data_IF_306752141851
#
_entry.id   IF_306752141851
#
_cell.length_a   1.000
_cell.length_b   1.000
_cell.length_c   1.000
_cell.angle_alpha   90.00
_cell.angle_beta   90.00
_cell.angle_gamma   90.00
#
_symmetry.space_group_name_H-M   'P 1'
#
loop_
_entity.id
_entity.type
_entity.pdbx_description
1 polymer ?
#
# COMPACT_ATOMS: atom_id res chain seq x y z
N UNK A 1 10.87 -4.61 -23.39
CA UNK A 1 9.95 -4.82 -21.84
C UNK A 1 8.67 -5.03 -22.88
N UNK A 2 7.61 -5.87 -22.30
CA UNK A 2 5.96 -6.14 -23.08
C UNK A 2 5.03 -5.49 -21.79
N UNK A 3 3.99 -4.72 -22.09
CA UNK A 3 3.20 -4.43 -21.13
C UNK A 3 2.19 -5.81 -20.75
N UNK A 4 2.38 -5.74 -19.28
CA UNK A 4 1.96 -7.07 -18.70
C UNK A 4 0.51 -6.68 -17.62
N UNK A 5 -0.12 -5.38 -17.68
CA UNK A 5 -0.77 -4.77 -17.17
C UNK A 5 -1.04 -3.51 -18.15
N UNK A 6 -2.39 -3.50 -18.16
CA UNK A 6 -2.89 -2.08 -19.10
C UNK A 6 -4.07 -1.39 -18.07
N UNK A 7 -4.56 -0.49 -18.24
CA UNK A 7 -5.82 0.03 -17.41
C UNK A 7 -7.07 0.23 -18.43
N UNK A 8 -8.19 -0.97 -18.13
CA UNK A 8 -9.34 -0.89 -19.05
C UNK A 8 -9.67 -0.30 -19.71
N UNK A 9 -9.67 0.99 -18.87
CA UNK A 9 -10.66 2.28 -19.45
C UNK A 9 -9.86 3.26 -20.48
N UNK A 10 -8.60 3.38 -20.19
CA UNK A 10 -7.37 4.14 -20.76
C UNK A 10 -6.69 3.69 -22.29
N UNK A 11 -6.54 2.14 -21.96
CA UNK A 11 -5.71 1.40 -22.48
C UNK A 11 -3.96 2.05 -22.35
N UNK A 12 -3.73 2.36 -20.85
CA UNK A 12 -2.89 3.03 -20.33
C UNK A 12 -1.80 1.99 -20.17
N UNK A 13 -0.51 1.86 -20.48
CA UNK A 13 0.23 0.61 -19.60
C UNK A 13 0.47 0.99 -18.45
N UNK A 14 0.51 0.39 -17.45
CA UNK A 14 0.52 0.41 -16.34
C UNK A 14 1.43 -0.05 -15.47
N UNK A 15 1.75 -1.39 -16.37
CA UNK A 15 2.98 -1.90 -16.05
C UNK A 15 3.72 -2.64 -17.18
N UNK A 16 5.28 -2.64 -17.39
CA UNK A 16 5.83 -3.22 -18.13
C UNK A 16 6.83 -4.29 -17.14
N UNK A 17 7.00 -4.98 -18.08
CA UNK A 17 7.78 -6.14 -17.91
C UNK A 17 9.27 -6.51 -18.75
N UNK A 18 10.27 -6.37 -18.32
CA UNK A 18 11.27 -7.76 -19.34
C UNK A 18 12.10 -8.38 -18.27
N UNK A 19 12.10 -9.61 -19.10
CA UNK A 19 13.09 -10.84 -19.15
C UNK A 19 14.40 -10.36 -18.44
N UNK A 20 15.14 -10.88 -17.81
CA UNK A 20 16.52 -11.18 -17.97
C UNK A 20 17.34 -12.25 -17.29
N UNK A 21 17.95 -13.36 -17.91
CA UNK A 21 18.45 -14.13 -16.99
C UNK A 21 20.02 -13.91 -16.36
N UNK A 22 19.69 -14.01 -14.93
CA UNK A 22 21.42 -14.16 -14.29
C UNK A 22 22.08 -15.00 -14.94
N UNK A 23 23.30 -15.04 -14.95
CA UNK A 23 24.27 -16.21 -15.69
C UNK A 23 25.16 -16.57 -13.91
N UNK A 24 24.87 -15.84 -12.98
CA UNK A 24 25.59 -16.08 -11.89
C UNK A 24 24.70 -17.15 -11.17
N UNK A 25 23.05 -17.11 -10.90
CA UNK A 25 21.82 -18.07 -10.07
C UNK A 25 21.66 -18.84 -11.09
N UNK A 26 21.37 -18.90 -12.45
CA UNK A 26 20.73 -19.85 -13.34
C UNK A 26 19.40 -19.41 -13.08
N UNK A 27 19.37 -17.85 -12.26
CA UNK A 27 17.75 -17.83 -12.33
C UNK A 27 17.01 -16.79 -13.33
N UNK A 28 15.81 -16.75 -13.55
CA UNK A 28 15.08 -15.83 -14.51
C UNK A 28 14.92 -14.70 -13.73
N UNK A 29 15.18 -13.41 -14.30
CA UNK A 29 14.94 -12.24 -13.59
C UNK A 29 13.65 -11.50 -14.36
N UNK A 30 13.11 -11.16 -14.28
CA UNK A 30 11.82 -10.46 -14.72
C UNK A 30 11.83 -8.76 -13.56
N UNK A 31 12.01 -8.07 -14.49
CA UNK A 31 12.16 -6.64 -13.83
C UNK A 31 11.11 -5.64 -14.16
N UNK A 32 10.24 -5.38 -13.57
CA UNK A 32 8.96 -4.90 -13.80
C UNK A 32 9.15 -3.08 -13.67
N UNK A 33 8.31 -2.51 -14.24
CA UNK A 33 8.37 -0.73 -13.88
C UNK A 33 6.65 -0.48 -13.89
N UNK A 34 6.33 -0.39 -13.14
CA UNK A 34 4.88 0.33 -12.22
C UNK A 34 4.78 1.53 -12.32
N UNK A 35 4.07 2.21 -13.11
CA UNK A 35 4.04 3.62 -13.37
C UNK A 35 3.14 4.03 -11.75
N UNK A 36 2.06 3.48 -11.11
CA UNK A 36 1.59 3.65 -9.97
C UNK A 36 2.55 3.36 -8.71
N UNK A 37 3.50 2.87 -8.55
CA UNK A 37 4.70 3.06 -7.57
C UNK A 37 5.32 4.07 -7.80
N UNK A 38 5.90 4.37 -9.22
CA UNK A 38 6.61 5.23 -9.46
C UNK A 38 6.17 6.38 -8.90
N UNK A 39 5.20 6.91 -9.27
CA UNK A 39 3.90 7.87 -8.76
C UNK A 39 4.20 7.95 -6.92
N UNK A 40 3.72 6.84 -6.38
CA UNK A 40 3.92 6.66 -4.93
C UNK A 40 5.23 7.23 -4.47
N UNK A 41 6.76 6.78 -5.11
CA UNK A 41 7.71 6.53 -4.65
C UNK A 41 8.36 7.98 -4.45
N UNK A 42 8.08 8.76 -5.68
CA UNK A 42 8.33 9.87 -6.35
C UNK A 42 7.53 11.10 -5.26
N UNK A 43 6.60 10.56 -4.77
CA UNK A 43 5.62 11.86 -3.55
C UNK A 43 6.47 11.28 -2.29
N UNK A 44 6.51 10.02 -2.23
CA UNK A 44 7.40 9.98 -0.61
C UNK A 44 8.60 10.52 -0.53
N UNK A 45 9.53 10.51 -1.74
CA UNK A 45 10.70 11.18 -1.68
C UNK A 45 10.36 12.76 -1.52
N UNK A 46 9.95 13.53 -2.73
CA UNK A 46 9.44 14.85 -2.44
C UNK A 46 9.11 15.02 -1.08
N UNK A 47 8.23 14.48 -0.45
CA UNK A 47 8.03 14.90 0.97
C UNK A 47 9.03 14.73 2.13
N UNK A 48 10.25 13.87 1.97
CA UNK A 48 11.50 13.47 2.49
C UNK A 48 11.83 15.05 1.61
N UNK A 49 12.49 15.22 0.72
CA UNK A 49 13.40 16.25 0.27
C UNK A 49 13.18 17.57 1.22
N UNK A 50 11.92 17.94 1.17
CA UNK A 50 11.27 19.01 1.53
C UNK A 50 11.75 19.35 2.74
N UNK A 51 11.28 18.26 3.79
CA UNK A 51 11.24 17.72 5.51
C UNK A 51 13.58 18.44 5.46
N UNK A 52 14.02 17.83 4.80
CA UNK A 52 15.27 17.56 4.62
C UNK A 52 16.00 19.14 4.78
N UNK A 53 15.29 19.42 3.07
CA UNK A 53 15.81 21.04 3.09
C UNK A 53 15.41 21.50 3.65
N UNK A 54 14.28 21.81 4.74
CA UNK A 54 13.55 22.72 5.48
C UNK A 54 14.35 22.90 6.87
N UNK A 55 14.87 21.55 7.64
CA UNK A 55 15.67 21.11 8.62
C UNK A 55 17.27 21.90 8.10
N UNK A 56 17.80 21.52 7.32
CA UNK A 56 18.95 22.28 6.34
C UNK A 56 19.01 23.75 6.57
N UNK A 57 17.79 24.47 5.65
CA UNK A 57 17.78 25.62 6.51
C UNK A 57 16.91 26.09 7.55
N UNK A 58 16.64 25.92 8.79
CA UNK A 58 16.94 25.72 10.23
C UNK A 58 18.04 25.64 10.64
N UNK A 59 19.05 24.51 10.23
CA UNK A 59 20.45 24.72 10.86
C UNK A 59 21.28 26.00 10.51
N UNK A 60 20.96 25.69 9.39
CA UNK A 60 21.46 27.49 8.38
C UNK A 60 20.99 28.82 9.12
N UNK A 61 19.56 29.22 9.67
CA UNK A 61 19.82 30.06 10.16
C UNK A 61 19.79 29.86 11.66
N UNK A 62 20.10 28.59 12.31
CA UNK A 62 20.97 29.05 13.44
C UNK A 62 22.25 29.72 13.50
N UNK A 63 22.56 29.48 12.73
CA UNK A 63 24.27 30.16 12.64
C UNK A 63 24.05 31.39 12.91
N UNK A 64 23.35 32.56 12.63
CA UNK A 64 22.70 34.04 12.32
C UNK A 64 22.29 33.95 13.68
N UNK A 65 21.66 33.22 14.69
CA UNK A 65 20.64 33.53 16.01
C UNK A 65 22.16 33.90 17.10
N UNK A 66 21.81 34.51 17.81
CA UNK A 66 22.70 35.13 19.16
C UNK A 66 22.80 33.85 20.06
N UNK A 67 22.07 33.03 20.45
CA UNK A 67 22.35 31.44 20.67
C UNK A 67 21.87 30.54 20.24
N UNK A 68 22.14 30.56 18.92
CA UNK A 68 22.54 29.53 18.19
C UNK A 68 23.66 28.56 18.25
N UNK A 69 23.88 27.34 18.04
CA UNK A 69 25.07 26.45 17.78
C UNK A 69 25.94 27.12 16.65
N UNK A 70 26.97 27.65 17.22
CA UNK A 70 27.99 27.96 15.83
C UNK A 70 29.41 27.01 15.68
N UNK A 71 29.94 26.15 16.51
CA UNK A 71 30.81 25.36 16.77
C UNK A 71 30.60 24.23 15.78
N UNK A 72 32.15 24.50 14.76
CA UNK A 72 31.92 23.95 13.73
C UNK A 72 31.52 22.07 14.26
N UNK A 73 32.28 21.98 14.88
CA UNK A 73 31.94 20.13 15.05
C UNK A 73 31.03 19.91 15.68
N UNK A 74 29.93 21.25 16.76
CA UNK A 74 28.29 20.91 16.58
C UNK A 74 27.62 21.31 15.46
N UNK A 75 27.68 21.64 14.68
CA UNK A 75 27.39 21.63 13.28
C UNK A 75 27.55 20.60 12.23
N UNK A 76 28.71 19.76 12.17
CA UNK A 76 28.77 18.93 11.79
C UNK A 76 28.19 17.37 12.16
N UNK A 77 27.95 17.45 13.55
CA UNK A 77 27.34 16.38 13.65
C UNK A 77 26.08 16.86 13.83
N UNK A 78 25.50 17.76 13.99
CA UNK A 78 24.03 17.68 13.90
C UNK A 78 23.52 17.47 12.24
N UNK A 79 24.55 18.21 11.29
CA UNK A 79 24.33 17.56 9.84
C UNK A 79 24.48 16.19 9.67
N UNK A 80 25.38 15.51 10.13
CA UNK A 80 25.34 14.26 10.58
C UNK A 80 24.34 13.35 11.15
N UNK A 81 23.97 13.33 11.95
CA UNK A 81 22.34 13.15 12.50
C UNK A 81 21.19 13.50 11.32
N UNK A 82 21.33 14.49 10.99
CA UNK A 82 19.89 14.56 9.98
C UNK A 82 20.61 14.08 8.64
N UNK A 83 21.47 14.05 8.33
CA UNK A 83 22.11 12.77 7.20
C UNK A 83 21.27 11.21 7.46
N UNK A 84 21.57 11.13 8.58
CA UNK A 84 21.07 9.43 9.12
C UNK A 84 19.43 9.34 9.26
N UNK A 85 19.00 10.18 9.73
CA UNK A 85 17.17 10.60 9.87
C UNK A 85 16.66 10.71 8.48
N UNK A 86 17.64 11.35 7.81
CA UNK A 86 16.81 11.41 6.30
C UNK A 86 17.43 10.11 5.18
N UNK A 87 17.87 9.08 5.83
CA UNK A 87 18.92 8.49 4.80
C UNK A 87 18.18 8.24 3.47
N UNK A 88 17.17 8.08 3.49
CA UNK A 88 15.95 7.77 1.83
C UNK A 88 16.71 8.80 1.24
N UNK A 89 16.84 10.10 1.54
CA UNK A 89 17.26 11.32 0.45
C UNK A 89 18.22 11.98 0.83
N UNK A 90 18.75 12.10 2.18
CA UNK A 90 20.18 12.65 2.13
C UNK A 90 21.63 12.20 1.38
N UNK A 91 21.58 11.08 0.69
CA UNK A 91 22.43 10.62 -0.63
C UNK A 91 23.00 11.11 -1.50
N UNK A 92 21.46 12.22 -1.76
CA UNK A 92 21.28 12.57 -3.34
C UNK A 92 21.41 13.97 -3.07
N UNK A 93 22.30 14.67 -1.80
CA UNK A 93 22.35 15.81 -1.50
C UNK A 93 23.79 15.81 -1.46
N UNK A 94 24.90 16.83 -1.98
CA UNK A 94 26.02 17.38 -1.42
C UNK A 94 25.96 18.45 -0.50
N UNK A 95 26.13 18.53 0.30
CA UNK A 95 26.16 19.19 1.76
C UNK A 95 27.43 19.82 2.45
N UNK A 96 27.50 20.98 2.32
CA UNK A 96 29.34 21.74 2.16
C UNK A 96 28.72 22.48 3.45
N UNK A 97 29.35 22.41 4.54
CA UNK A 97 30.04 23.63 5.84
C UNK A 97 31.39 24.12 5.72
N UNK A 98 30.95 25.46 5.73
CA UNK A 98 32.24 26.18 5.42
C UNK A 98 32.93 26.52 6.76
N UNK A 99 33.84 26.65 7.30
CA UNK A 99 34.65 26.68 8.32
C UNK A 99 35.12 28.30 8.52
N UNK A 100 34.83 29.26 9.55
CA UNK A 100 35.44 30.63 9.57
C UNK A 100 37.48 30.17 10.21
N UNK A 101 37.87 30.57 9.29
CA UNK A 101 39.50 30.58 9.53
C UNK A 101 40.25 31.07 10.83
N UNK A 102 39.64 32.05 11.47
CA UNK A 102 39.70 32.84 12.57
C UNK A 102 39.22 31.93 13.70
N UNK A 103 37.89 31.85 13.64
CA UNK A 103 37.01 31.43 15.15
C UNK A 103 36.48 30.16 14.77
N UNK A 104 36.98 28.68 15.37
CA UNK A 104 36.55 27.33 14.90
C UNK A 104 35.23 27.53 15.16
N UNK A 105 34.37 27.91 14.37
CA UNK A 105 32.73 28.35 13.99
C UNK A 105 32.41 27.96 12.49
N UNK A 106 31.40 27.76 12.62
CA UNK A 106 31.02 27.57 11.43
C UNK A 106 30.33 28.89 10.55
N UNK A 107 30.73 28.93 9.54
CA UNK A 107 29.96 30.53 8.42
C UNK A 107 28.53 30.04 8.19
N UNK A 108 29.00 29.15 7.44
CA UNK A 108 27.44 28.95 6.37
C UNK A 108 27.07 27.52 5.81
N UNK A 109 26.32 27.14 5.73
CA UNK A 109 25.58 25.80 5.32
C UNK A 109 25.35 25.85 3.91
N UNK A 110 25.66 24.85 2.91
CA UNK A 110 25.46 24.82 1.56
C UNK A 110 25.03 23.61 1.31
N UNK A 111 24.19 23.55 0.60
CA UNK A 111 23.56 22.03 -0.46
C UNK A 111 23.37 22.20 -1.70
N UNK A 112 23.28 21.44 -2.46
CA UNK A 112 23.22 20.92 -3.81
C UNK A 112 22.23 19.67 -3.66
N UNK A 113 21.62 19.62 -5.35
CA UNK A 113 20.99 18.41 -5.35
C UNK A 113 21.65 17.37 -6.41
N UNK A 114 22.24 16.54 -6.02
CA UNK A 114 22.94 15.26 -7.00
C UNK A 114 22.25 15.12 -8.30
N UNK A 115 22.46 14.89 -10.16
CA UNK A 115 21.99 14.21 -10.28
C UNK A 115 21.67 12.88 -9.97
N UNK A 116 20.76 11.95 -9.90
CA UNK A 116 20.69 10.75 -9.39
C UNK A 116 19.61 10.19 -10.99
N UNK A 117 19.69 8.84 -11.30
CA UNK A 117 19.05 8.46 -12.35
C UNK A 117 18.01 7.65 -11.43
N UNK A 118 16.67 7.77 -12.12
CA UNK A 118 15.29 7.49 -11.86
C UNK A 118 15.36 6.19 -11.80
N UNK A 119 15.10 5.25 -10.65
CA UNK A 119 14.70 3.91 -10.17
C UNK A 119 13.42 4.23 -9.42
N UNK A 120 13.10 4.90 -9.37
CA UNK A 120 11.54 4.88 -8.89
C UNK A 120 10.58 3.94 -9.98
N UNK A 121 10.00 3.08 -9.23
CA UNK A 121 8.86 2.05 -9.81
C UNK A 121 9.18 0.73 -10.22
N UNK A 122 10.58 0.74 -10.01
CA UNK A 122 11.08 -0.43 -10.51
C UNK A 122 11.02 -1.37 -9.26
N UNK A 123 10.84 -2.68 -9.45
CA UNK A 123 11.36 -3.54 -8.95
C UNK A 123 11.64 -5.22 -9.65
N UNK A 124 12.03 -6.58 -9.14
CA UNK A 124 12.37 -7.29 -9.69
C UNK A 124 11.58 -8.51 -8.81
N UNK A 125 11.01 -9.38 -9.88
CA UNK A 125 10.75 -10.76 -9.45
C UNK A 125 11.81 -12.07 -9.87
N UNK A 126 11.81 -13.17 -9.02
CA UNK A 126 12.86 -14.00 -9.50
C UNK A 126 12.20 -15.32 -9.45
N UNK A 127 12.37 -16.31 -10.49
CA UNK A 127 12.40 -17.48 -10.72
C UNK A 127 13.44 -18.13 -10.87
N UNK A 128 13.48 -19.66 -10.30
CA UNK A 128 14.00 -20.76 -10.99
C UNK A 128 13.67 -21.49 -12.13
N UNK A 129 12.66 -21.32 -12.35
CA UNK A 129 11.29 -21.83 -13.23
C UNK A 129 11.71 -20.91 -14.95
N UNK A 130 12.40 -21.80 -15.66
CA UNK A 130 12.93 -21.43 -17.30
C UNK A 130 11.99 -21.49 -18.11
N UNK A 131 10.42 -22.16 -17.98
CA UNK A 131 9.70 -21.99 -18.92
C UNK A 131 8.21 -21.20 -18.68
N UNK A 132 8.67 -20.29 -18.16
CA UNK A 132 7.66 -19.12 -17.70
C UNK A 132 7.83 -18.24 -18.84
N UNK A 133 7.04 -17.29 -19.31
CA UNK A 133 6.78 -15.94 -20.16
C UNK A 133 6.34 -14.53 -19.03
N UNK A 134 7.14 -13.67 -19.58
CA UNK A 134 7.02 -12.77 -18.53
C UNK A 134 5.72 -12.36 -17.78
N UNK A 135 4.56 -12.39 -19.04
CA UNK A 135 3.07 -12.61 -18.96
C UNK A 135 2.60 -13.54 -17.36
N UNK A 136 3.21 -14.71 -17.95
CA UNK A 136 3.03 -15.67 -16.94
C UNK A 136 3.62 -15.51 -15.38
N UNK A 137 5.02 -15.00 -15.38
CA UNK A 137 5.62 -14.83 -13.84
C UNK A 137 4.72 -13.92 -13.02
N UNK A 138 4.44 -12.56 -14.27
CA UNK A 138 3.50 -11.56 -13.87
C UNK A 138 1.77 -11.94 -13.24
N UNK A 139 1.59 -12.88 -13.97
CA UNK A 139 0.25 -13.49 -13.30
C UNK A 139 0.17 -14.61 -12.42
N UNK A 140 1.34 -15.07 -11.80
CA UNK A 140 1.22 -15.93 -10.77
C UNK A 140 2.12 -14.74 -9.73
N UNK A 141 2.88 -13.95 -9.92
CA UNK A 141 3.07 -13.06 -8.96
C UNK A 141 1.73 -12.23 -8.40
N UNK A 142 0.63 -11.88 -9.28
CA UNK A 142 -0.11 -11.24 -9.06
C UNK A 142 -1.22 -11.86 -8.17
N UNK A 143 -1.51 -13.13 -8.55
CA UNK A 143 -2.37 -14.31 -7.94
C UNK A 143 -1.92 -14.78 -6.50
N UNK A 144 -0.85 -14.15 -6.09
CA UNK A 144 -0.20 -14.02 -4.80
C UNK A 144 -0.88 -13.35 -3.78
N UNK A 145 -1.31 -11.72 -4.03
CA UNK A 145 -2.05 -11.22 -3.85
C UNK A 145 -3.66 -11.03 -3.83
N UNK A 146 -3.97 -11.84 -4.16
CA UNK A 146 -5.58 -12.48 -4.48
C UNK A 146 -5.40 -13.20 -3.07
N UNK A 147 -4.49 -14.34 -2.97
CA UNK A 147 -4.09 -15.33 -1.58
C UNK A 147 -4.38 -14.64 -0.29
N UNK A 148 -3.30 -13.21 -0.37
CA UNK A 148 -2.93 -12.64 0.85
C UNK A 148 -4.37 -11.59 0.83
N UNK A 149 -5.32 -11.35 -0.35
CA UNK A 149 -6.54 -10.63 0.25
C UNK A 149 -7.39 -12.02 1.04
N UNK A 150 -7.53 -13.32 0.44
CA UNK A 150 -8.62 -14.36 0.87
C UNK A 150 -8.08 -14.58 2.25
N UNK A 151 -6.26 -14.61 2.48
CA UNK A 151 -6.23 -14.50 4.14
C UNK A 151 -6.82 -13.72 4.66
N UNK A 152 -6.88 -12.57 4.59
CA UNK A 152 -6.98 -11.32 5.20
C UNK A 152 -8.56 -11.10 5.53
N UNK A 153 -9.17 -11.88 4.33
CA UNK A 153 -10.43 -11.63 4.71
C UNK A 153 -11.23 -12.94 5.54
N UNK A 154 -10.71 -14.36 5.45
CA UNK A 154 -11.08 -15.26 6.61
C UNK A 154 -10.42 -14.91 7.55
N UNK A 155 -9.50 -14.41 8.38
CA UNK A 155 -9.00 -13.80 9.39
C UNK A 155 -9.60 -12.62 10.22
N UNK A 156 -10.07 -11.62 9.27
CA UNK A 156 -10.65 -10.28 10.05
C UNK A 156 -12.28 -10.17 10.00
N UNK A 157 -12.60 -10.75 8.35
CA UNK A 157 -14.09 -10.59 7.86
C UNK A 157 -15.08 -11.44 8.81
N UNK A 158 -14.31 -13.09 8.54
CA UNK A 158 -15.01 -14.60 8.90
C UNK A 158 -14.36 -15.07 10.07
N UNK A 159 -13.64 -14.37 11.05
CA UNK A 159 -13.35 -14.52 12.11
C UNK A 159 -12.77 -16.23 12.57
N UNK A 160 -11.82 -15.88 11.20
CA UNK A 160 -10.76 -17.37 11.76
C UNK A 160 -10.36 -17.29 12.66
N UNK A 161 -9.94 -15.99 13.39
CA UNK A 161 -8.71 -15.78 14.26
C UNK A 161 -9.46 -15.04 15.52
N UNK A 162 -9.49 -14.96 16.62
CA UNK A 162 -9.27 -16.32 17.54
C UNK A 162 -10.00 -17.39 17.65
N UNK A 163 -9.35 -18.63 17.28
CA UNK A 163 -9.87 -19.78 17.73
C UNK A 163 -9.83 -20.00 19.15
N UNK A 164 -11.23 -20.04 19.45
CA UNK A 164 -11.73 -20.07 21.03
C UNK A 164 -11.61 -21.45 21.79
N UNK A 165 -11.78 -22.95 20.35
CA UNK A 165 -12.18 -24.12 21.03
C UNK A 165 -11.02 -24.82 21.56
N UNK A 166 -10.91 -25.94 22.18
CA UNK A 166 -9.33 -26.41 22.64
C UNK A 166 -9.30 -27.71 22.09
N UNK A 167 -11.07 -28.59 21.84
CA UNK A 167 -10.84 -29.91 21.23
C UNK A 167 -10.75 -29.92 19.69
N UNK A 168 -9.51 -30.38 19.05
CA UNK A 168 -9.65 -30.65 17.64
C UNK A 168 -10.68 -30.75 16.66
N UNK A 169 -11.19 -31.38 17.21
CA UNK A 169 -12.73 -31.30 16.02
C UNK A 169 -13.35 -30.14 16.03
N UNK A 170 -13.53 -29.34 16.98
CA UNK A 170 -14.71 -28.16 16.96
C UNK A 170 -13.47 -26.80 16.37
N UNK A 171 -12.09 -27.15 16.65
CA UNK A 171 -11.20 -26.61 15.42
C UNK A 171 -11.24 -26.88 13.92
N UNK A 172 -11.27 -27.97 13.52
CA UNK A 172 -11.52 -28.35 12.11
C UNK A 172 -13.07 -27.88 11.92
N UNK A 173 -13.83 -27.98 12.49
CA UNK A 173 -15.49 -27.79 11.80
C UNK A 173 -15.01 -26.27 11.90
N UNK A 174 -15.14 -25.51 12.77
CA UNK A 174 -14.69 -23.64 12.42
C UNK A 174 -13.91 -23.29 11.65
N UNK A 175 -12.55 -23.89 10.79
CA UNK A 175 -11.62 -23.62 9.73
C UNK A 175 -13.20 -24.36 8.52
N UNK A 176 -13.49 -25.18 8.68
CA UNK A 176 -14.57 -25.65 7.80
C UNK A 176 -15.49 -24.80 7.14
N UNK A 177 -15.88 -24.27 8.26
CA UNK A 177 -17.47 -23.35 8.32
C UNK A 177 -16.42 -22.10 7.65
N UNK A 178 -15.50 -21.22 8.28
CA UNK A 178 -14.70 -20.17 7.82
C UNK A 178 -14.70 -20.36 6.35
N UNK A 179 -14.10 -21.41 5.85
CA UNK A 179 -13.46 -21.55 4.19
C UNK A 179 -15.17 -21.65 3.29
N UNK A 180 -16.01 -22.28 4.09
CA UNK A 180 -17.05 -22.33 3.19
C UNK A 180 -17.73 -20.93 2.91
N UNK A 181 -17.64 -20.27 4.06
CA UNK A 181 -18.15 -18.61 4.28
C UNK A 181 -17.44 -18.01 3.34
N UNK A 182 -16.39 -18.09 3.30
CA UNK A 182 -15.42 -17.97 2.31
C UNK A 182 -15.66 -17.88 0.91
N UNK A 183 -15.81 -19.44 0.35
CA UNK A 183 -16.35 -19.25 -0.77
C UNK A 183 -17.86 -18.58 -1.21
N UNK A 184 -18.62 -19.04 -0.47
CA UNK A 184 -19.79 -17.57 -0.42
C UNK A 184 -19.69 -16.42 -1.15
N UNK A 185 -19.16 -16.19 -0.22
CA UNK A 185 -18.42 -14.31 -0.10
C UNK A 185 -17.71 -14.54 -1.16
N UNK A 186 -16.41 -15.05 -1.85
CA UNK A 186 -16.28 -14.89 -2.94
C UNK A 186 -16.65 -14.90 -4.38
N UNK A 187 -18.03 -15.71 -4.31
CA UNK A 187 -18.76 -16.30 -5.60
C UNK A 187 -19.78 -14.98 -5.74
N UNK A 188 -19.73 -14.37 -4.57
CA UNK A 188 -21.07 -12.67 -4.66
C UNK A 188 -20.06 -11.56 -5.09
N UNK A 189 -18.88 -11.42 -4.60
CA UNK A 189 -17.76 -10.60 -5.01
C UNK A 189 -17.33 -10.95 -6.49
N UNK A 190 -17.45 -11.82 -7.17
CA UNK A 190 -17.03 -12.20 -8.13
C UNK A 190 -18.28 -11.88 -9.22
N UNK A 191 -19.60 -12.16 -8.83
CA UNK A 191 -20.57 -12.10 -9.54
C UNK A 191 -20.94 -10.52 -9.31
N UNK A 192 -20.81 -9.83 -8.50
CA UNK A 192 -21.00 -8.34 -8.47
C UNK A 192 -19.70 -7.20 -8.84
N UNK A 193 -18.04 -8.10 -9.03
CA UNK A 193 -17.63 -7.67 -9.97
C UNK A 193 -18.02 -7.73 -11.61
N UNK A 194 -18.13 -8.39 -12.09
CA UNK A 194 -19.28 -8.60 -13.49
C UNK A 194 -20.12 -8.20 -13.81
N UNK A 195 -20.53 -7.41 -12.73
CA UNK A 195 -21.57 -5.99 -13.57
C UNK A 195 -21.43 -4.87 -12.63
N UNK A 196 -19.78 -4.50 -12.55
CA UNK A 196 -18.73 -4.06 -12.76
C UNK A 196 -18.85 -2.93 -11.26
N UNK A 197 -19.70 -3.81 -10.44
CA UNK A 197 -19.07 -3.50 -8.45
C UNK A 197 -18.24 -3.97 -8.22
N UNK A 198 -17.12 -3.11 -7.96
CA UNK A 198 -15.79 -3.22 -7.10
C UNK A 198 -15.53 -2.89 -5.98
N UNK A 199 -16.36 -2.72 -4.81
CA UNK A 199 -16.76 -2.51 -3.49
C UNK A 199 -15.90 -3.33 -2.83
N UNK A 200 -15.45 -3.36 -1.76
CA UNK A 200 -14.42 -4.05 -0.70
C UNK A 200 -16.05 -4.63 0.09
N UNK A 201 -15.33 -5.89 0.90
CA UNK A 201 -16.37 -6.24 1.72
C UNK A 201 -17.71 -5.84 2.80
N UNK A 202 -16.52 -4.81 3.51
CA UNK A 202 -17.18 -4.20 4.41
C UNK A 202 -17.92 -2.78 3.47
N UNK A 203 -17.84 -2.35 2.45
CA UNK A 203 -18.80 -1.66 1.75
C UNK A 203 -20.34 -2.43 1.50
N UNK A 204 -19.82 -3.20 0.62
CA UNK A 204 -21.31 -4.03 0.26
C UNK A 204 -21.93 -4.79 1.60
N UNK A 205 -21.31 -5.06 2.46
CA UNK A 205 -22.05 -5.38 4.14
C UNK A 205 -22.56 -3.71 4.26
N UNK A 206 -22.17 -2.97 4.82
CA UNK A 206 -22.31 -1.76 5.38
C UNK A 206 -23.79 -1.17 4.33
N UNK A 207 -23.81 -1.35 2.91
CA UNK A 207 -24.90 -1.00 2.39
C UNK A 207 -26.27 -2.04 2.38
N UNK A 208 -25.83 -3.08 2.32
CA UNK A 208 -26.72 -4.14 2.72
C UNK A 208 -27.35 -4.07 3.94
N UNK A 209 -26.92 -3.80 4.68
CA UNK A 209 -27.21 -3.71 6.76
C UNK A 209 -28.35 -2.57 6.69
N UNK A 210 -28.40 -1.83 5.38
CA UNK A 210 -29.63 -0.90 5.38
C UNK A 210 -31.06 -1.53 4.88
N UNK A 211 -30.71 -2.32 4.28
CA UNK A 211 -31.86 -3.70 4.02
C UNK A 211 -32.79 -4.45 5.23
N UNK A 212 -33.59 -3.96 5.20
CA UNK A 212 -34.39 -4.22 6.28
C UNK A 212 -35.95 -4.91 5.57
N UNK A 213 -36.21 -6.15 5.94
CA UNK A 213 -37.74 -6.47 6.29
C UNK A 213 -38.43 -6.32 7.50
N UNK A 214 -39.60 -4.84 7.05
CA UNK A 214 -40.27 -5.00 8.52
C UNK A 214 -41.76 -5.65 8.71
N UNK A 215 -41.95 -7.07 9.32
CA UNK A 215 -43.13 -6.99 9.53
C UNK A 215 -44.17 -6.43 10.71
N UNK A 216 -45.30 -5.77 10.57
CA UNK A 216 -45.90 -4.74 11.35
C UNK A 216 -47.32 -5.80 11.66
N UNK A 217 -47.34 -6.23 12.77
CA UNK A 217 -48.32 -7.24 12.79
C UNK A 217 -49.63 -6.24 13.98
N UNK A 218 -50.62 -6.33 13.50
CA UNK A 218 -51.91 -5.97 13.99
C UNK A 218 -53.26 -6.70 14.32
N UNK A 219 -53.89 -6.78 15.37
CA UNK A 219 -55.29 -7.03 15.58
C UNK A 219 -56.27 -6.46 15.32
N UNK A 220 -57.04 -7.29 14.19
CA UNK A 220 -58.32 -6.46 13.64
C UNK A 220 -59.50 -6.94 14.79
N UNK A 221 -60.13 -5.76 14.52
CA UNK A 221 -61.56 -5.96 15.07
C UNK A 221 -62.39 -7.59 15.77
N UNK A 222 -62.08 -7.81 14.75
CA UNK A 222 -62.74 -9.49 14.34
C UNK A 222 -62.12 -10.53 15.16
N UNK A 223 -60.86 -9.89 15.65
CA UNK A 223 -59.98 -11.20 16.80
C UNK A 223 -58.43 -11.75 15.70
N UNK A 224 -59.10 -11.25 14.84
CA UNK A 224 -57.50 -11.82 13.72
C UNK A 224 -56.44 -11.07 13.60
N UNK A 225 -55.07 -11.41 13.50
CA UNK A 225 -53.84 -11.20 13.86
C UNK A 225 -53.60 -10.76 11.66
N UNK A 226 -53.10 -9.58 11.42
CA UNK A 226 -52.60 -9.08 10.10
C UNK A 226 -51.34 -9.17 10.31
N UNK A 227 -50.86 -9.34 8.99
CA UNK A 227 -49.47 -9.46 9.37
C UNK A 227 -48.90 -8.47 7.64
N UNK A 228 -47.97 -7.25 7.89
CA UNK A 228 -47.98 -6.26 6.83
C UNK A 228 -46.79 -6.58 6.67
N UNK A 229 -45.63 -7.07 5.65
CA UNK A 229 -44.25 -7.07 5.17
C UNK A 229 -44.18 -6.50 4.11
N UNK A 230 -43.22 -5.00 4.44
CA UNK A 230 -42.23 -4.23 3.79
C UNK A 230 -40.90 -4.40 4.03
N UNK A 231 -40.54 -4.33 2.52
CA UNK A 231 -39.07 -4.46 2.55
C UNK A 231 -38.67 -3.01 2.16
N UNK A 232 -37.33 -2.53 3.10
CA UNK A 232 -36.88 -0.97 2.89
C UNK A 232 -36.38 -1.22 1.12
N UNK A 233 -36.53 0.12 0.55
CA UNK A 233 -36.15 0.55 -0.73
C UNK A 233 -34.43 0.47 -0.56
N UNK A 234 -33.86 -0.04 -1.84
CA UNK A 234 -32.83 0.38 -1.80
C UNK A 234 -32.23 1.59 -2.51
N UNK A 235 -31.48 2.44 -1.46
CA UNK A 235 -30.97 3.39 -1.83
C UNK A 235 -29.94 3.58 -3.25
N UNK A 236 -29.87 4.34 -4.32
CA UNK A 236 -29.16 4.56 -5.29
C UNK A 236 -27.58 4.35 -5.02
N UNK A 237 -26.51 3.80 -5.35
CA UNK A 237 -25.29 4.40 -4.95
C UNK A 237 -24.78 5.13 -5.27
N UNK A 238 -24.12 6.31 -4.66
CA UNK A 238 -23.69 7.25 -5.01
C UNK A 238 -22.35 6.98 -5.61
#
# INVERSE_FOLDING_TARGET
MIAVKEDDKTNTVLVQAGLAKNHETDELALYCHSIDKEKKEESIKTKFQDRFEAELTKARNALCLKNGTKRYDKVVERIGRLKERFKLVSHRYDVGIEKDTETDKAKNITWSRKKTEKTSGIYCLRTDRKDLNEQQIWDIYTMLTDIEDAFRCMKSELGLRPIYHQKEARCDVHIFITLLAYHVLHTIRVKLRKRGVRFCWTTIRKQLSTQVRVTTTMKRKDGKMIHIRKSSKAEAPH
#
